data_IF_834681608323
#
_entry.id   IF_834681608323
#
_cell.length_a   1.000
_cell.length_b   1.000
_cell.length_c   1.000
_cell.angle_alpha   90.00
_cell.angle_beta   90.00
_cell.angle_gamma   90.00
#
_symmetry.space_group_name_H-M   'P 1'
#
loop_
_entity.id
_entity.type
_entity.pdbx_description
1 polymer ?
#
# COMPACT_ATOMS: atom_id res chain seq x y z
N UNK A 1 56.21 -6.68 -40.61
CA UNK A 1 55.01 -7.88 -39.70
C UNK A 1 55.05 -7.42 -38.19
N UNK A 2 53.74 -6.84 -38.21
CA UNK A 2 53.37 -6.43 -37.06
C UNK A 2 52.79 -7.36 -36.26
N UNK A 3 53.18 -7.89 -35.34
CA UNK A 3 52.16 -8.23 -33.88
C UNK A 3 52.73 -7.78 -32.57
N UNK A 4 52.44 -6.09 -32.20
CA UNK A 4 52.34 -5.60 -31.03
C UNK A 4 51.30 -4.64 -31.41
N UNK A 5 50.33 -5.33 -30.10
CA UNK A 5 48.87 -4.90 -29.77
C UNK A 5 48.11 -5.72 -29.93
N UNK A 6 47.81 -6.84 -30.01
CA UNK A 6 46.41 -7.73 -29.42
C UNK A 6 46.35 -8.14 -27.99
N UNK A 7 46.95 -7.61 -27.12
CA UNK A 7 46.49 -8.03 -25.15
C UNK A 7 46.53 -6.47 -24.71
N UNK A 8 45.64 -5.42 -25.26
CA UNK A 8 46.01 -3.89 -24.75
C UNK A 8 43.83 -3.86 -25.55
N UNK A 9 43.13 -4.64 -25.74
CA UNK A 9 42.00 -4.67 -27.02
C UNK A 9 40.70 -5.32 -26.37
N UNK A 10 41.08 -6.05 -24.86
CA UNK A 10 40.09 -6.89 -24.49
C UNK A 10 39.68 -6.92 -23.33
N UNK A 11 39.92 -5.69 -22.46
CA UNK A 11 39.25 -5.48 -21.20
C UNK A 11 38.80 -3.99 -21.43
N UNK A 12 37.83 -3.57 -22.38
CA UNK A 12 37.15 -2.14 -22.59
C UNK A 12 35.38 -2.54 -22.65
N UNK A 13 35.46 -3.74 -22.61
CA UNK A 13 33.90 -4.58 -22.72
C UNK A 13 33.14 -4.62 -21.65
N UNK A 14 33.83 -4.27 -20.03
CA UNK A 14 33.06 -4.33 -18.58
C UNK A 14 32.57 -2.92 -18.43
N UNK A 15 32.30 -2.14 -19.45
CA UNK A 15 31.30 -0.68 -18.85
C UNK A 15 30.49 -0.21 -19.74
N UNK A 16 29.65 -0.76 -20.09
CA UNK A 16 28.08 -0.56 -20.45
C UNK A 16 26.90 -1.03 -19.67
N UNK A 17 26.78 -1.43 -18.53
CA UNK A 17 25.93 -1.74 -17.41
C UNK A 17 24.50 -1.03 -18.25
N UNK A 18 24.33 -1.67 -19.38
CA UNK A 18 22.81 -1.10 -20.12
C UNK A 18 21.97 -0.85 -18.53
N UNK A 19 21.77 0.11 -18.45
CA UNK A 19 20.63 1.17 -17.71
C UNK A 19 18.93 0.39 -17.72
N UNK A 20 18.92 -0.36 -19.28
CA UNK A 20 17.62 -0.41 -19.78
C UNK A 20 17.39 -2.34 -20.22
N UNK A 21 18.44 -2.59 -19.25
CA UNK A 21 18.33 -4.20 -19.20
C UNK A 21 17.49 -4.86 -18.41
N UNK A 22 17.52 -3.80 -17.39
CA UNK A 22 16.06 -4.07 -16.20
C UNK A 22 15.00 -3.94 -16.69
N UNK A 23 14.06 -4.04 -17.95
CA UNK A 23 13.39 -2.86 -18.01
C UNK A 23 11.79 -4.04 -19.16
N UNK A 24 12.23 -5.68 -19.15
CA UNK A 24 11.42 -6.01 -19.99
C UNK A 24 11.02 -7.72 -19.77
N UNK A 25 11.91 -8.38 -18.86
CA UNK A 25 11.80 -9.68 -17.43
C UNK A 25 11.30 -9.08 -16.64
N UNK A 26 10.78 -7.94 -15.85
CA UNK A 26 10.20 -7.39 -14.76
C UNK A 26 8.80 -7.64 -14.93
N UNK A 27 7.98 -8.76 -13.85
CA UNK A 27 7.18 -8.79 -13.51
C UNK A 27 6.83 -10.40 -12.85
N UNK A 28 7.27 -10.47 -11.74
CA UNK A 28 6.53 -11.51 -11.46
C UNK A 28 4.68 -11.00 -10.73
N UNK A 29 4.03 -12.03 -11.69
CA UNK A 29 2.63 -11.09 -11.50
C UNK A 29 2.01 -11.57 -10.11
N UNK A 30 2.21 -12.48 -9.27
CA UNK A 30 2.37 -12.57 -8.21
C UNK A 30 2.89 -11.57 -6.90
N UNK A 31 3.63 -11.30 -7.78
CA UNK A 31 3.98 -10.03 -6.71
C UNK A 31 3.27 -8.44 -6.86
N UNK A 32 3.44 -8.36 -8.42
CA UNK A 32 2.34 -7.58 -8.99
C UNK A 32 1.20 -7.79 -8.10
N UNK A 33 0.09 -8.64 -7.96
CA UNK A 33 -1.06 -8.87 -7.56
C UNK A 33 -0.90 -8.15 -6.22
N UNK A 34 0.04 -9.06 -5.25
CA UNK A 34 0.45 -8.71 -3.87
C UNK A 34 0.34 -7.08 -3.57
N UNK A 35 1.39 -6.84 -4.41
CA UNK A 35 1.63 -5.01 -4.07
C UNK A 35 0.35 -4.52 -4.73
N UNK A 36 -0.33 -4.59 -5.15
CA UNK A 36 -1.80 -3.84 -5.82
C UNK A 36 -2.77 -4.04 -4.73
N UNK A 37 -2.70 -5.43 -4.26
CA UNK A 37 -3.35 -5.50 -2.73
C UNK A 37 -2.82 -4.92 -1.85
N UNK A 38 -2.12 -4.79 -1.52
CA UNK A 38 -1.06 -3.84 -0.22
C UNK A 38 -1.43 -2.38 -0.46
N UNK A 39 -1.27 -1.87 -1.63
CA UNK A 39 -1.72 -0.16 -2.08
C UNK A 39 -3.40 -0.50 -2.14
N UNK A 40 -4.12 -0.96 -2.16
CA UNK A 40 -5.42 -1.03 -2.17
C UNK A 40 -6.19 -0.63 -0.75
N UNK A 41 -5.29 -1.76 0.05
CA UNK A 41 -5.78 -1.82 1.50
C UNK A 41 -5.49 -0.81 2.24
N UNK A 42 -4.35 0.23 2.08
CA UNK A 42 -3.58 1.93 2.17
C UNK A 42 -4.66 2.60 1.85
N UNK A 43 -5.11 2.59 0.79
CA UNK A 43 -6.02 3.58 0.17
C UNK A 43 -7.28 3.94 0.64
N UNK A 44 -7.57 2.12 1.10
CA UNK A 44 -8.96 2.12 1.49
C UNK A 44 -8.83 2.63 2.88
N UNK A 45 -7.77 2.17 4.15
CA UNK A 45 -7.53 2.96 5.36
C UNK A 45 -7.36 4.42 5.53
N UNK A 46 -6.93 5.24 4.58
CA UNK A 46 -6.68 6.42 4.31
C UNK A 46 -8.02 7.37 3.79
N UNK A 47 -8.06 6.58 3.46
CA UNK A 47 -9.81 7.78 2.47
C UNK A 47 -10.82 7.16 3.25
N UNK A 48 -10.88 6.45 4.57
CA UNK A 48 -12.12 6.19 5.73
C UNK A 48 -11.18 6.37 6.44
N UNK A 49 -10.75 7.16 7.06
CA UNK A 49 -10.25 7.43 8.23
C UNK A 49 -10.55 8.39 9.03
N UNK A 50 -11.01 9.09 8.54
CA UNK A 50 -12.16 10.07 8.99
C UNK A 50 -13.36 9.49 9.48
N UNK A 51 -14.00 8.12 9.43
CA UNK A 51 -15.21 7.22 9.86
C UNK A 51 -14.90 7.21 11.11
N UNK A 52 -13.43 6.81 11.21
CA UNK A 52 -12.70 6.23 12.60
C UNK A 52 -13.09 7.14 13.79
N UNK A 53 -12.81 8.65 13.64
CA UNK A 53 -12.74 9.63 14.38
C UNK A 53 -13.79 10.34 14.42
N UNK A 54 -15.17 10.08 13.79
CA UNK A 54 -16.40 10.04 14.17
C UNK A 54 -17.08 8.35 15.09
N UNK A 55 -16.53 7.70 14.52
CA UNK A 55 -16.69 6.32 15.63
C UNK A 55 -16.09 6.60 17.14
N UNK A 56 -15.24 7.13 16.80
CA UNK A 56 -14.47 7.48 18.41
C UNK A 56 -15.32 9.21 19.11
N UNK A 57 -16.54 9.62 18.13
CA UNK A 57 -16.79 10.73 18.74
C UNK A 57 -15.80 12.20 18.84
N UNK A 58 -14.94 12.18 18.27
CA UNK A 58 -13.28 12.55 18.28
C UNK A 58 -13.90 13.98 16.90
N UNK A 59 -14.80 13.61 15.68
CA UNK A 59 -15.35 14.40 14.98
C UNK A 59 -16.59 14.73 15.35
N UNK A 60 -17.13 15.57 14.29
CA UNK A 60 -19.04 15.87 14.29
C UNK A 60 -19.49 14.84 13.36
N UNK A 61 -20.52 14.04 13.78
CA UNK A 61 -21.02 12.70 13.19
C UNK A 61 -22.06 11.77 13.98
N UNK A 62 -22.44 10.77 13.37
CA UNK A 62 -23.23 9.66 13.60
C UNK A 62 -22.18 8.67 14.30
N UNK A 63 -22.09 8.34 15.21
CA UNK A 63 -20.66 6.92 15.36
C UNK A 63 -21.66 5.63 14.86
N UNK A 64 -22.23 5.45 15.29
CA UNK A 64 -23.58 4.24 14.49
C UNK A 64 -23.48 4.40 13.16
N UNK A 65 -23.81 5.14 12.39
CA UNK A 65 -23.74 5.47 11.30
C UNK A 65 -22.59 5.16 10.57
N UNK A 66 -21.58 5.75 10.66
CA UNK A 66 -20.26 6.09 10.27
C UNK A 66 -19.25 4.34 10.44
N UNK A 67 -20.05 3.69 11.80
CA UNK A 67 -19.50 1.93 11.87
C UNK A 67 -20.21 1.74 10.38
N UNK A 68 -21.60 1.63 10.28
CA UNK A 68 -22.31 0.93 9.09
C UNK A 68 -21.26 1.17 8.02
N UNK A 69 -21.74 2.57 7.33
CA UNK A 69 -20.66 3.19 6.28
C UNK A 69 -19.38 2.26 6.32
N UNK A 70 -18.54 2.59 7.02
CA UNK A 70 -17.47 1.79 7.06
C UNK A 70 -17.61 0.40 6.72
N UNK A 71 -18.42 -0.29 7.08
CA UNK A 71 -18.94 -2.13 7.11
C UNK A 71 -19.24 -2.30 5.78
N UNK A 72 -19.45 -1.22 4.87
CA UNK A 72 -20.81 -1.08 3.73
C UNK A 72 -19.29 -1.19 2.24
N UNK A 73 -18.24 -0.34 2.68
CA UNK A 73 -17.67 0.64 2.09
C UNK A 73 -16.22 -0.63 2.16
N UNK A 74 -15.91 -1.41 3.03
CA UNK A 74 -15.06 -2.50 3.09
C UNK A 74 -14.98 -3.54 2.60
N UNK A 75 -17.10 -4.11 2.18
CA UNK A 75 -17.19 -5.71 1.76
C UNK A 75 -16.86 -5.72 -0.07
N UNK A 76 -16.48 -4.84 -0.71
CA UNK A 76 -15.89 -4.89 -1.87
C UNK A 76 -14.85 -5.61 -2.04
N UNK A 77 -13.73 -5.03 -0.59
CA UNK A 77 -12.38 -5.77 -0.39
C UNK A 77 -12.08 -6.68 0.53
N UNK A 78 -13.39 -7.27 1.18
CA UNK A 78 -13.16 -8.06 1.99
C UNK A 78 -12.64 -9.54 1.94
N UNK A 79 -12.11 -9.78 0.82
CA UNK A 79 -10.81 -10.52 -0.13
C UNK A 79 -9.57 -10.19 0.01
N UNK A 80 -9.56 -8.87 0.31
CA UNK A 80 -7.75 -8.32 0.57
C UNK A 80 -7.09 -9.28 1.03
N UNK A 81 -6.01 -9.77 1.43
CA UNK A 81 -5.21 -10.33 2.59
C UNK A 81 -5.00 -9.24 3.61
N UNK A 82 -4.62 -7.83 2.93
CA UNK A 82 -4.28 -6.77 3.78
C UNK A 82 -5.46 -6.74 4.78
N UNK A 83 -6.79 -7.08 4.59
CA UNK A 83 -7.87 -6.32 5.40
C UNK A 83 -8.52 -7.21 6.36
N UNK A 84 -7.53 -8.35 6.43
CA UNK A 84 -8.33 -9.39 7.27
C UNK A 84 -8.61 -9.44 8.26
N UNK A 85 -7.39 -8.62 9.01
CA UNK A 85 -7.74 -8.38 10.49
C UNK A 85 -8.54 -7.11 11.00
N UNK A 86 -8.32 -6.47 9.87
CA UNK A 86 -9.15 -5.20 10.04
C UNK A 86 -10.48 -5.47 9.65
N UNK A 87 -11.25 -6.36 8.82
CA UNK A 87 -12.28 -7.13 8.65
C UNK A 87 -13.20 -7.89 10.01
N UNK A 88 -11.91 -8.96 10.50
CA UNK A 88 -12.15 -9.30 11.86
C UNK A 88 -12.04 -8.49 12.81
N UNK A 89 -11.54 -7.32 13.24
CA UNK A 89 -12.13 -6.65 14.81
C UNK A 89 -12.83 -5.49 14.14
N UNK A 90 -13.31 -5.23 12.96
CA UNK A 90 -14.43 -4.42 12.61
C UNK A 90 -15.94 -4.91 13.41
N UNK A 91 -16.34 -6.34 12.49
CA UNK A 91 -16.93 -6.76 12.90
C UNK A 91 -17.27 -7.49 14.72
N UNK A 92 -15.94 -6.69 15.36
CA UNK A 92 -16.28 -7.81 17.07
C UNK A 92 -16.49 -5.77 17.68
N UNK A 93 -16.70 -4.54 16.78
CA UNK A 93 -17.61 -3.49 17.65
C UNK A 93 -18.44 -3.69 17.86
N UNK A 94 -18.85 -3.11 19.00
CA UNK A 94 -20.55 -3.36 19.83
C UNK A 94 -20.94 -2.01 19.59
N UNK A 95 -22.51 -2.00 19.43
CA UNK A 95 -23.14 -0.50 19.61
C UNK A 95 -23.86 -0.62 20.81
N UNK A 96 -23.31 0.20 22.30
CA UNK A 96 -23.69 0.39 23.41
C UNK A 96 -25.38 1.18 23.30
N UNK A 97 -26.45 1.12 24.24
CA UNK A 97 -27.21 1.31 24.20
C UNK A 97 -27.25 2.90 24.65
N UNK A 98 -26.27 3.57 24.59
CA UNK A 98 -25.93 4.92 24.54
C UNK A 98 -25.71 5.55 23.02
N UNK A 99 -25.50 5.03 22.11
CA UNK A 99 -24.99 5.05 20.93
C UNK A 99 -23.38 4.97 20.72
N UNK A 100 -23.06 4.71 22.00
CA UNK A 100 -21.26 4.77 22.14
C UNK A 100 -20.89 3.14 21.10
N UNK A 101 -19.64 3.19 21.02
CA UNK A 101 -19.26 2.13 20.17
C UNK A 101 -17.79 1.49 20.52
N UNK A 102 -18.24 0.31 21.54
CA UNK A 102 -17.28 -0.37 22.56
C UNK A 102 -16.11 -0.81 20.97
N UNK A 103 -15.07 -0.98 21.59
CA UNK A 103 -13.73 -1.05 20.69
C UNK A 103 -13.21 -0.40 19.49
N UNK A 104 -14.20 0.63 19.31
CA UNK A 104 -13.49 1.64 18.13
C UNK A 104 -12.28 2.28 18.40
N UNK A 105 -12.09 2.31 19.50
CA UNK A 105 -10.74 3.20 20.12
C UNK A 105 -9.32 2.10 19.82
N UNK A 106 -9.35 0.75 20.19
CA UNK A 106 -8.91 -0.50 19.70
C UNK A 106 -8.85 -0.77 18.39
N UNK A 107 -10.18 -0.57 17.47
CA UNK A 107 -10.23 -0.63 15.97
C UNK A 107 -9.19 0.21 15.41
N UNK A 108 -9.29 1.56 16.00
CA UNK A 108 -8.51 2.66 15.67
C UNK A 108 -6.88 2.52 15.76
N UNK A 109 -6.41 2.15 16.82
CA UNK A 109 -5.20 1.88 17.10
C UNK A 109 -4.43 0.74 16.03
N UNK A 110 -5.96 -0.18 15.95
CA UNK A 110 -5.09 -1.43 14.98
C UNK A 110 -4.86 -0.77 13.39
N UNK A 111 -5.72 0.13 12.68
CA UNK A 111 -5.78 0.77 11.81
C UNK A 111 -4.52 2.23 11.19
N UNK A 112 -4.53 2.69 12.71
CA UNK A 112 -2.97 3.11 12.63
C UNK A 112 -1.66 2.71 12.15
N UNK A 113 -1.57 1.53 13.08
CA UNK A 113 -0.45 0.71 13.22
C UNK A 113 -0.53 -0.11 11.58
N UNK A 114 -1.41 -0.48 11.40
CA UNK A 114 -1.74 -1.06 10.03
C UNK A 114 -1.27 -0.35 8.63
N UNK A 115 -1.95 1.36 8.78
CA UNK A 115 -1.36 2.46 7.85
C UNK A 115 -0.05 2.44 7.65
N UNK A 116 0.82 3.01 9.10
CA UNK A 116 2.07 2.82 8.94
C UNK A 116 2.89 1.60 8.54
N UNK A 117 2.36 0.17 8.97
CA UNK A 117 3.37 -1.21 8.20
C UNK A 117 3.27 -1.11 6.56
N UNK A 118 1.80 -0.79 6.05
CA UNK A 118 1.49 -0.42 4.72
C UNK A 118 2.23 0.22 4.16
N UNK A 119 2.54 1.67 4.56
CA UNK A 119 3.35 2.43 4.30
C UNK A 119 4.85 2.06 3.82
N UNK A 120 5.37 1.75 4.86
CA UNK A 120 6.57 0.76 5.02
C UNK A 120 6.89 -0.07 4.36
N UNK A 121 6.33 -0.93 4.19
CA UNK A 121 6.16 -2.00 3.00
C UNK A 121 6.12 -1.42 1.32
N UNK A 122 5.46 -0.34 1.17
CA UNK A 122 5.26 -0.10 0.01
C UNK A 122 6.74 0.62 -0.66
N UNK A 123 6.72 1.66 0.33
CA UNK A 123 8.23 2.35 0.59
C UNK A 123 9.35 1.40 0.31
N UNK A 124 9.66 0.30 0.94
CA UNK A 124 10.48 -0.96 0.78
C UNK A 124 10.78 -1.67 -0.60
N UNK A 125 9.22 -1.59 -1.20
CA UNK A 125 8.92 -2.06 -2.88
C UNK A 125 9.36 -1.03 -3.59
N UNK A 126 9.30 0.21 -3.81
CA UNK A 126 9.80 1.57 -4.46
C UNK A 126 10.69 1.31 -4.37
N UNK A 127 11.66 1.32 -3.40
CA UNK A 127 13.05 1.81 -3.38
C UNK A 127 13.88 -0.09 -4.24
N UNK A 128 13.29 -0.87 -3.73
CA UNK A 128 13.48 -2.10 -4.18
C UNK A 128 14.22 -1.93 -5.44
N UNK A 129 12.81 -1.85 -6.12
CA UNK A 129 12.69 -2.06 -7.86
C UNK A 129 13.13 -0.45 -8.28
N UNK A 130 13.58 0.47 -7.83
CA UNK A 130 14.19 1.41 -8.41
C UNK A 130 13.62 2.15 -9.29
N UNK A 131 12.15 2.41 -8.21
CA UNK A 131 11.10 3.33 -9.35
C UNK A 131 11.49 4.60 -9.18
N UNK A 132 10.65 5.57 -10.13
CA UNK A 132 10.74 6.77 -10.22
C UNK A 132 9.96 7.97 -9.12
N UNK A 133 9.66 7.25 -8.07
CA UNK A 133 8.83 7.80 -7.25
C UNK A 133 9.69 8.23 -5.92
N UNK A 134 9.60 9.30 -5.40
CA UNK A 134 10.00 9.99 -4.16
C UNK A 134 9.13 9.06 -3.15
N UNK A 135 9.52 9.33 -1.97
CA UNK A 135 8.49 8.85 -0.31
C UNK A 135 7.41 8.58 -0.22
N UNK A 136 6.10 8.20 -0.53
CA UNK A 136 4.78 8.38 -0.64
C UNK A 136 4.74 9.37 0.27
N UNK A 137 4.21 10.47 0.79
CA UNK A 137 3.99 11.58 1.58
C UNK A 137 2.03 11.21 1.71
N UNK A 138 1.76 11.28 0.52
CA UNK A 138 0.10 11.76 0.63
C UNK A 138 -0.71 10.59 -0.52
N UNK A 139 -2.03 10.26 -0.18
CA UNK A 139 -2.90 9.07 -1.06
C UNK A 139 -2.62 9.49 -2.89
N UNK A 140 -2.07 10.39 -3.28
CA UNK A 140 -2.10 10.31 -4.76
C UNK A 140 -0.68 9.81 -4.90
N UNK A 141 0.33 9.81 -4.52
CA UNK A 141 1.43 9.24 -4.51
C UNK A 141 1.32 8.00 -4.70
N UNK A 142 0.14 6.79 -3.84
CA UNK A 142 0.37 5.83 -4.19
C UNK A 142 -0.86 5.22 -5.15
N UNK A 143 -1.84 6.26 -5.17
CA UNK A 143 -2.78 6.35 -6.86
C UNK A 143 -1.56 6.61 -8.35
N UNK A 144 -0.64 6.71 -8.02
CA UNK A 144 0.61 7.25 -9.16
C UNK A 144 1.42 6.23 -9.01
N UNK A 145 1.79 5.26 -7.89
CA UNK A 145 2.57 4.10 -8.16
C UNK A 145 1.32 3.39 -8.67
N UNK A 146 0.40 2.81 -8.91
CA UNK A 146 -1.00 1.79 -8.89
C UNK A 146 -0.64 2.56 -10.78
N UNK A 147 -0.79 3.80 -11.18
CA UNK A 147 -0.84 4.30 -12.69
C UNK A 147 -0.22 3.66 -13.52
N UNK A 148 1.31 3.62 -12.57
CA UNK A 148 2.43 3.50 -13.30
C UNK A 148 2.73 1.98 -13.80
N UNK A 149 1.84 1.17 -12.98
CA UNK A 149 1.95 -0.40 -13.18
C UNK A 149 0.35 -0.69 -14.08
N UNK A 150 -0.18 -0.27 -13.88
CA UNK A 150 -1.48 0.04 -14.75
C UNK A 150 -2.60 -0.38 -14.27
N UNK A 151 -2.45 -0.83 -12.87
CA UNK A 151 -3.06 -1.73 -11.74
C UNK A 151 -4.35 -0.85 -11.72
N UNK A 152 -5.44 -0.06 -12.67
CA UNK A 152 -6.53 0.45 -12.25
C UNK A 152 -7.38 0.02 -11.31
#
# INVERSE_FOLDING_TARGET
MRIKNLFFLLLLTFACTDKTAVRNDKYNPAIAEDTNNLINAYIFLEENHDLLHIMMGEYEGNPKQSLLKLKEKIQPLKHNPYLLQVNFMLELIKINPDKTLEGAASFDSLVDYYQMGYQLMIEGFVKAYKMPFDLPQNIEDYKNIKEYFGWK
#
